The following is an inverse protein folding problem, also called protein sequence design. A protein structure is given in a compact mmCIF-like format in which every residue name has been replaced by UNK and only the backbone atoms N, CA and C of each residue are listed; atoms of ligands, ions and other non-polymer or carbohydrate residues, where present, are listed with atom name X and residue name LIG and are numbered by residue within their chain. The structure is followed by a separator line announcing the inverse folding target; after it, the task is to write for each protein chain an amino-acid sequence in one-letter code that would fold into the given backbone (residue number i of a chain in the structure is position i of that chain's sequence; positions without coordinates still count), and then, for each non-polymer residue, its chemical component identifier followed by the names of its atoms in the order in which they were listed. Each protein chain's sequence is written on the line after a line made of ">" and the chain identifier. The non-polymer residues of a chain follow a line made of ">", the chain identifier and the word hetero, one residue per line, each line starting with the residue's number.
data_IF_393561532842
#
_entry.id   IF_393561532842
#
_cell.length_a   1.000
_cell.length_b   1.000
_cell.length_c   1.000
_cell.angle_alpha   90.00
_cell.angle_beta   90.00
_cell.angle_gamma   90.00
#
_symmetry.space_group_name_H-M   'P 1'
#
loop_
_entity.id
_entity.type
_entity.pdbx_description
1 polymer ?
#
# COMPACT_ATOMS: atom_id res chain seq x y z
N UNK A 1 8.98 13.72 16.81
CA UNK A 1 9.03 11.55 16.93
C UNK A 1 9.86 11.16 17.08
N UNK A 2 9.29 9.95 17.20
CA UNK A 2 10.43 8.44 17.07
C UNK A 2 9.88 7.60 16.45
N UNK A 3 9.94 7.28 15.16
CA UNK A 3 9.08 6.36 14.00
C UNK A 3 9.62 5.16 13.84
N UNK A 4 9.27 3.98 13.78
CA UNK A 4 9.84 2.62 13.84
C UNK A 4 9.15 2.13 12.67
N UNK A 5 9.83 1.94 11.13
CA UNK A 5 9.18 1.53 9.98
C UNK A 5 9.55 -0.07 9.90
N UNK A 6 8.36 -0.79 9.78
CA UNK A 6 8.69 -2.03 9.12
C UNK A 6 8.83 -1.93 7.37
N UNK A 7 9.21 -2.81 6.75
CA UNK A 7 9.19 -2.57 5.78
C UNK A 7 9.66 -1.34 4.76
N UNK A 8 10.27 -0.11 5.48
CA UNK A 8 10.81 0.82 4.91
C UNK A 8 11.79 1.19 4.09
N UNK A 9 11.88 -0.28 3.17
CA UNK A 9 12.95 -0.30 2.04
C UNK A 9 12.37 -0.46 0.77
N UNK A 10 10.96 -0.05 1.17
CA UNK A 10 9.99 -0.82 0.00
C UNK A 10 9.92 0.99 -0.64
N UNK A 11 9.06 0.86 -1.49
CA UNK A 11 8.34 2.09 -2.30
C UNK A 11 7.88 3.03 -1.39
N UNK A 12 6.58 2.56 -0.28
CA UNK A 12 6.07 3.25 0.41
C UNK A 12 6.43 3.95 1.38
N UNK A 13 7.44 2.72 2.35
CA UNK A 13 7.91 2.96 3.23
C UNK A 13 9.39 3.81 3.29
N UNK A 14 10.39 3.38 2.33
CA UNK A 14 10.86 4.42 2.17
C UNK A 14 11.01 5.94 1.43
N UNK A 15 9.72 6.35 0.62
CA UNK A 15 9.20 7.66 0.46
C UNK A 15 9.06 8.40 1.87
N UNK A 16 8.27 7.67 2.61
CA UNK A 16 7.63 7.71 4.13
C UNK A 16 8.74 8.13 5.38
N UNK A 17 9.53 7.30 5.13
CA UNK A 17 10.90 7.39 5.88
C UNK A 17 11.76 8.80 5.14
N UNK A 18 11.78 8.83 4.26
CA UNK A 18 12.64 10.00 3.66
C UNK A 18 11.92 11.52 3.96
N UNK A 19 10.48 11.57 3.88
CA UNK A 19 9.63 13.14 4.34
C UNK A 19 9.79 12.59 6.17
N UNK A 20 10.00 11.59 6.58
CA UNK A 20 9.93 12.17 8.22
C UNK A 20 10.98 12.45 8.86
N UNK A 21 12.28 12.20 7.77
CA UNK A 21 13.94 12.34 8.54
C UNK A 21 14.02 14.08 8.02
N UNK A 22 12.84 14.20 6.86
CA UNK A 22 13.39 15.27 6.48
C UNK A 22 13.04 16.56 7.47
N UNK A 23 11.51 16.25 8.56
CA UNK A 23 11.48 17.25 9.46
C UNK A 23 11.74 16.84 10.54
N UNK A 24 13.00 16.60 10.29
CA UNK A 24 13.61 15.79 11.67
C UNK A 24 13.06 15.39 12.68
N UNK A 25 12.84 13.96 12.43
CA UNK A 25 11.96 13.15 12.84
C UNK A 25 12.96 11.68 12.81
N UNK A 26 13.08 11.21 14.37
CA UNK A 26 14.00 10.13 14.48
C UNK A 26 13.38 8.70 13.71
N UNK A 27 13.99 8.66 12.32
CA UNK A 27 13.81 7.28 11.92
C UNK A 27 13.99 6.12 11.73
N UNK A 28 13.51 4.57 12.10
CA UNK A 28 14.27 4.08 12.54
C UNK A 28 13.45 2.96 11.29
N UNK A 29 14.33 2.30 9.90
CA UNK A 29 13.69 0.99 9.52
C UNK A 29 14.33 0.07 9.98
N UNK A 30 13.44 -0.98 9.96
CA UNK A 30 13.89 -2.41 10.02
C UNK A 30 13.91 -3.05 8.85
N UNK A 31 15.33 -3.62 8.63
CA UNK A 31 15.79 -4.52 7.77
C UNK A 31 16.40 -5.85 7.96
N UNK A 32 15.87 -6.42 6.79
CA UNK A 32 16.57 -8.15 6.99
C UNK A 32 18.26 -7.92 6.67
N UNK A 33 18.41 -7.38 5.95
CA UNK A 33 20.01 -6.57 5.90
C UNK A 33 20.14 -5.03 5.77
N UNK A 34 20.26 -4.62 6.64
CA UNK A 34 20.10 -3.35 6.92
C UNK A 34 21.19 -2.61 6.33
N UNK A 35 22.64 -3.37 5.81
CA UNK A 35 23.94 -2.67 5.01
C UNK A 35 23.62 -2.65 3.59
N UNK A 36 22.45 -3.55 2.83
CA UNK A 36 22.46 -3.88 1.67
C UNK A 36 21.36 -2.37 1.22
N UNK A 37 21.05 -1.55 1.61
CA UNK A 37 20.20 -0.87 1.16
C UNK A 37 21.43 0.58 1.43
N UNK A 38 20.92 1.92 0.49
CA UNK A 38 20.95 3.04 0.70
C UNK A 38 19.76 4.11 1.18
N UNK A 39 20.06 4.27 2.45
CA UNK A 39 18.70 4.83 3.41
C UNK A 39 18.76 6.23 3.30
N UNK A 40 17.45 6.61 2.87
CA UNK A 40 17.77 8.30 3.03
C UNK A 40 18.48 9.13 4.24
N UNK A 41 18.94 10.04 3.98
CA UNK A 41 20.10 10.79 5.12
C UNK A 41 18.93 10.85 6.47
N UNK A 42 19.53 11.13 7.56
CA UNK A 42 18.54 11.10 8.79
C UNK A 42 17.48 10.15 9.30
N UNK A 43 17.86 8.91 8.55
CA UNK A 43 17.50 7.94 8.52
C UNK A 43 18.08 6.44 9.18
N UNK A 44 17.81 5.95 10.48
CA UNK A 44 18.45 4.85 11.15
C UNK A 44 18.51 3.37 10.68
N UNK A 45 18.85 2.54 10.55
CA UNK A 45 18.44 0.84 10.13
C UNK A 45 18.63 -0.05 11.21
N UNK A 46 17.56 -0.75 11.77
CA UNK A 46 17.71 -1.54 12.51
C UNK A 46 17.60 -3.24 12.08
N UNK A 47 18.49 -3.92 12.66
CA UNK A 47 18.25 -5.55 11.86
C UNK A 47 17.11 -6.16 12.34
N UNK A 48 16.52 -6.84 11.41
CA UNK A 48 14.99 -7.55 11.65
C UNK A 48 15.23 -8.99 11.03
N UNK A 49 14.61 -10.00 11.81
CA UNK A 49 14.56 -11.19 11.10
C UNK A 49 12.88 -11.57 9.73
N UNK A 50 12.61 -10.14 10.18
CA UNK A 50 11.08 -10.54 9.38
C UNK A 50 10.00 -11.03 10.16
N UNK A 51 9.77 -12.02 11.39
CA UNK A 51 9.42 -12.64 11.75
C UNK A 51 9.30 -12.57 13.43
N UNK A 52 10.05 -12.35 14.06
CA UNK A 52 10.12 -11.73 15.43
C UNK A 52 10.16 -10.35 15.80
N UNK A 53 10.16 -9.90 17.17
CA UNK A 53 10.45 -8.68 18.16
C UNK A 53 11.94 -8.51 18.72
N UNK A 54 12.45 -9.86 18.68
CA UNK A 54 13.56 -10.44 19.53
C UNK A 54 14.87 -9.45 19.15
N UNK A 55 15.29 -9.13 17.93
CA UNK A 55 16.66 -8.09 17.69
C UNK A 55 16.20 -6.27 17.84
N UNK A 56 14.60 -6.09 17.44
CA UNK A 56 14.47 -4.87 17.76
C UNK A 56 13.38 -4.22 18.83
N UNK A 57 12.67 -5.41 19.25
CA UNK A 57 11.34 -4.79 20.27
C UNK A 57 11.52 -3.90 21.24
N UNK A 58 12.76 -3.56 21.75
CA UNK A 58 13.52 -2.71 22.92
C UNK A 58 13.43 -1.75 21.87
N UNK A 59 13.49 -1.49 20.60
CA UNK A 59 13.18 0.00 20.69
C UNK A 59 11.19 0.86 20.13
N UNK A 60 10.77 -0.48 20.85
CA UNK A 60 9.67 0.16 20.70
C UNK A 60 9.10 0.90 21.83
N UNK A 61 10.62 0.77 23.38
CA UNK A 61 10.25 1.60 24.17
C UNK A 61 10.54 2.56 23.83
N UNK A 62 9.15 3.46 23.98
CA UNK A 62 9.46 5.02 24.56
C UNK A 62 9.60 5.85 22.92
N UNK A 63 8.84 4.57 21.81
CA UNK A 63 8.90 5.22 20.26
C UNK A 63 7.22 5.79 20.50
N UNK A 64 7.59 7.33 19.30
CA UNK A 64 5.72 7.57 19.52
C UNK A 64 4.73 6.86 18.43
N UNK A 65 5.53 5.72 17.19
CA UNK A 65 4.47 5.35 16.47
C UNK A 65 5.44 4.38 16.00
N UNK A 66 4.81 3.04 15.72
CA UNK A 66 5.37 1.85 14.82
C UNK A 66 4.68 1.56 13.49
N UNK A 67 4.91 1.69 12.07
CA UNK A 67 4.04 1.74 11.24
C UNK A 67 4.91 0.43 10.22
N UNK A 68 3.63 -0.34 10.08
CA UNK A 68 3.76 -1.64 9.74
C UNK A 68 3.58 -1.85 8.13
N UNK A 69 4.64 -1.73 7.50
CA UNK A 69 4.41 -1.70 5.98
C UNK A 69 4.75 -3.59 5.74
N UNK A 70 5.01 -4.31 5.92
CA UNK A 70 5.91 -5.12 5.56
C UNK A 70 5.28 -6.40 5.22
N UNK A 71 5.82 -6.69 4.05
CA UNK A 71 5.10 -8.12 3.21
C UNK A 71 5.79 -8.29 2.22
N UNK A 72 5.96 -9.61 1.87
CA UNK A 72 5.92 -9.81 0.71
C UNK A 72 5.41 -9.33 -0.56
N UNK A 73 6.23 -8.95 -1.57
CA UNK A 73 6.09 -8.24 -2.69
C UNK A 73 5.06 -9.27 -3.33
N UNK A 74 3.61 -9.17 -3.87
CA UNK A 74 2.37 -9.68 -4.59
C UNK A 74 3.07 -10.19 -5.92
N UNK A 75 3.73 -8.85 -6.60
CA UNK A 75 4.85 -9.24 -8.50
C UNK A 75 5.64 -9.85 -7.79
N UNK A 76 6.55 -9.84 -7.05
CA UNK A 76 7.55 -10.36 -6.89
C UNK A 76 9.01 -9.98 -7.50
N UNK A 77 10.25 -10.01 -7.81
CA UNK A 77 11.18 -9.05 -8.15
C UNK A 77 11.73 -9.38 -9.56
N UNK A 78 10.57 -9.99 -10.40
CA UNK A 78 11.22 -10.14 -11.33
C UNK A 78 10.75 -8.91 -12.84
N UNK A 79 11.10 -9.12 -13.93
CA UNK A 79 10.38 -8.37 -14.85
C UNK A 79 8.97 -7.67 -15.45
N UNK A 80 8.15 -9.83 -15.36
CA UNK A 80 7.04 -10.00 -14.96
C UNK A 80 6.49 -10.20 -14.05
N UNK A 81 5.28 -9.98 -13.42
CA UNK A 81 4.62 -10.54 -12.22
C UNK A 81 5.00 -12.07 -12.14
N UNK A 82 5.08 -12.51 -11.15
CA UNK A 82 4.99 -14.21 -10.66
C UNK A 82 3.94 -14.30 -10.36
N UNK A 83 3.62 -15.24 -11.14
CA UNK A 83 2.58 -16.27 -10.66
C UNK A 83 2.43 -16.94 -9.26
N UNK A 84 0.93 -16.69 -8.47
CA UNK A 84 0.75 -17.16 -7.39
C UNK A 84 0.74 -18.99 -7.95
N UNK A 85 1.93 -19.37 -7.28
CA UNK A 85 1.72 -20.99 -6.70
C UNK A 85 1.50 -21.00 -5.12
N UNK A 86 0.99 -22.19 -4.68
CA UNK A 86 0.76 -22.68 -3.25
C UNK A 86 1.80 -21.70 -2.76
N UNK A 87 2.90 -22.07 -2.54
CA UNK A 87 3.91 -21.69 -1.84
C UNK A 87 4.19 -20.38 -1.38
N UNK A 88 4.12 -19.46 -2.85
CA UNK A 88 4.05 -18.37 -3.30
C UNK A 88 2.83 -17.68 -1.75
N UNK A 89 1.37 -18.04 -2.11
CA UNK A 89 0.23 -17.75 -1.36
C UNK A 89 0.80 -17.41 0.10
N UNK A 90 1.01 -18.79 0.39
CA UNK A 90 1.46 -18.95 1.54
C UNK A 90 2.69 -17.76 2.14
N UNK A 91 3.83 -17.79 1.20
CA UNK A 91 4.88 -16.81 1.93
C UNK A 91 4.00 -15.33 2.21
N UNK A 92 3.11 -14.93 0.95
CA UNK A 92 2.66 -13.69 0.98
C UNK A 92 1.62 -13.51 2.00
N UNK A 93 0.92 -14.25 2.78
CA UNK A 93 0.66 -14.40 3.83
C UNK A 93 0.97 -14.67 5.37
N UNK A 94 2.15 -15.54 5.43
CA UNK A 94 2.56 -15.59 6.73
C UNK A 94 3.75 -14.15 6.76
N UNK A 95 4.69 -13.40 5.79
CA UNK A 95 5.14 -12.42 6.20
C UNK A 95 4.38 -11.77 6.57
N UNK A 96 3.52 -11.47 6.40
CA UNK A 96 2.27 -10.08 7.02
C UNK A 96 1.77 -10.61 8.40
N UNK A 97 1.22 -12.14 8.61
CA UNK A 97 0.50 -12.48 9.95
C UNK A 97 2.28 -12.22 10.72
N UNK A 98 3.45 -12.86 10.67
CA UNK A 98 4.84 -12.50 11.03
C UNK A 98 4.98 -11.29 11.78
N UNK A 99 4.71 -10.23 10.70
CA UNK A 99 5.33 -8.64 10.65
C UNK A 99 4.43 -8.25 11.93
N UNK A 100 2.89 -8.67 12.07
CA UNK A 100 1.74 -8.32 12.61
C UNK A 100 1.93 -8.50 14.07
N UNK A 101 2.45 -9.97 14.25
CA UNK A 101 2.72 -10.93 15.90
C UNK A 101 3.69 -9.74 16.01
N UNK A 102 5.02 -10.08 15.08
CA UNK A 102 6.22 -9.62 15.89
C UNK A 102 6.21 -7.86 16.25
N UNK A 103 4.91 -6.64 15.56
CA UNK A 103 4.42 -5.80 15.88
C UNK A 103 4.06 -5.39 17.77
N UNK A 104 3.12 -6.65 17.73
CA UNK A 104 1.90 -6.64 18.79
C UNK A 104 3.10 -7.45 20.02
N UNK A 105 4.08 -8.18 19.70
CA UNK A 105 4.68 -8.50 20.75
C UNK A 105 5.74 -7.35 21.11
N UNK A 106 6.54 -6.72 20.34
CA UNK A 106 7.36 -5.57 20.69
C UNK A 106 6.33 -4.61 21.61
N UNK A 107 5.21 -4.04 21.06
CA UNK A 107 4.23 -3.37 22.06
C UNK A 107 3.56 -3.55 23.44
N UNK A 108 4.06 -5.02 23.07
CA UNK A 108 3.43 -5.73 25.09
C UNK A 108 5.14 -5.70 25.70
N UNK A 109 6.16 -5.78 25.00
CA UNK A 109 7.27 -5.78 25.93
C UNK A 109 7.58 -4.33 25.98
N UNK A 110 7.00 -3.33 25.62
CA UNK A 110 7.51 -2.04 25.82
C UNK A 110 7.02 -1.53 26.78
N UNK A 111 7.79 -1.06 28.12
CA UNK A 111 7.33 -0.03 28.94
C UNK A 111 6.85 0.90 28.92
N UNK A 112 6.70 1.97 27.85
CA UNK A 112 6.38 3.24 27.71
C UNK A 112 5.60 2.65 26.06
N UNK A 113 4.66 2.59 25.89
CA UNK A 113 3.81 1.98 24.65
C UNK A 113 3.97 3.11 23.66
N UNK A 114 4.23 2.58 22.46
CA UNK A 114 3.56 3.93 21.40
C UNK A 114 2.64 4.41 21.36
N UNK A 115 2.54 5.67 20.83
CA UNK A 115 1.08 6.27 20.60
C UNK A 115 0.17 5.58 19.83
N UNK A 116 0.45 5.37 18.89
CA UNK A 116 0.19 4.70 17.52
C UNK A 116 1.00 3.70 17.14
N UNK A 117 -0.07 2.36 16.71
CA UNK A 117 0.18 1.73 15.59
C UNK A 117 -0.42 1.98 13.91
N UNK A 118 0.26 2.07 12.95
CA UNK A 118 -0.33 1.90 11.49
C UNK A 118 0.15 0.80 11.43
N UNK A 119 -1.35 -0.04 10.84
CA UNK A 119 -1.37 -1.11 10.45
C UNK A 119 -1.45 -1.08 8.55
N UNK A 120 -0.35 -1.72 7.58
CA UNK A 120 -0.63 -1.72 5.99
C UNK A 120 -1.76 -2.83 5.93
N UNK A 121 -2.73 -2.18 4.63
CA UNK A 121 -3.79 -3.63 4.07
C UNK A 121 -4.00 -2.40 2.57
N UNK A 122 -4.99 -3.46 1.94
CA UNK A 122 -5.05 -2.55 0.91
C UNK A 122 -6.62 -2.51 0.62
N UNK A 123 -7.19 -1.77 -0.36
CA UNK A 123 -8.46 -1.63 -0.93
C UNK A 123 -9.02 -3.61 -1.61
N UNK A 124 -8.17 -4.50 -1.60
CA UNK A 124 -8.77 -5.60 -1.61
C UNK A 124 -9.36 -6.71 -0.64
N UNK A 125 -9.12 -5.47 0.65
CA UNK A 125 -10.24 -6.22 1.80
C UNK A 125 -11.50 -5.97 1.70
N UNK A 126 -12.15 -5.77 0.73
CA UNK A 126 -13.65 -5.46 0.05
C UNK A 126 -13.96 -6.31 -0.98
N UNK A 127 -13.13 -7.14 -1.59
CA UNK A 127 -12.92 -8.12 -2.74
C UNK A 127 -13.69 -7.41 -3.94
N UNK A 128 -13.72 -7.92 -4.99
CA UNK A 128 -14.48 -7.11 -6.18
C UNK A 128 -16.14 -7.04 -5.67
N UNK A 129 -16.38 -5.64 -6.04
CA UNK A 129 -17.37 -5.17 -5.72
C UNK A 129 -17.76 -4.57 -7.20
N UNK A 130 -18.00 -4.27 -8.34
CA UNK A 130 -18.28 -3.85 -9.57
C UNK A 130 -18.63 -2.52 -9.42
N UNK A 131 -19.71 -2.01 -9.93
CA UNK A 131 -19.99 -0.92 -9.74
C UNK A 131 -19.90 0.38 -8.20
N UNK A 132 -20.57 -0.93 -7.09
CA UNK A 132 -20.59 -0.36 -5.74
C UNK A 132 -20.15 1.14 -5.48
N UNK A 133 -19.97 1.77 -5.04
CA UNK A 133 -19.31 2.42 -3.89
C UNK A 133 -18.85 1.96 -2.89
N UNK A 134 -17.90 1.37 -2.19
CA UNK A 134 -17.27 1.35 -1.29
C UNK A 134 -16.35 2.05 -0.47
N UNK A 135 -17.01 2.41 0.74
CA UNK A 135 -16.37 3.29 1.64
C UNK A 135 -15.55 2.55 3.10
N UNK A 136 -15.24 2.63 3.86
CA UNK A 136 -14.42 2.51 5.12
C UNK A 136 -15.56 1.49 5.67
N UNK A 137 -16.67 1.48 6.03
CA UNK A 137 -17.78 1.46 6.61
C UNK A 137 -18.51 -0.05 5.80
N UNK A 138 -17.94 0.12 4.73
CA UNK A 138 -18.23 -1.25 3.76
C UNK A 138 -17.47 -2.63 3.99
N UNK A 139 -18.22 -3.70 4.42
CA UNK A 139 -17.80 -4.83 5.08
C UNK A 139 -16.97 -5.61 3.77
N UNK A 140 -16.13 -6.41 4.62
CA UNK A 140 -14.93 -7.58 4.09
C UNK A 140 -15.62 -8.40 2.40
N UNK A 141 -14.75 -8.61 1.87
CA UNK A 141 -15.07 -8.98 0.55
C UNK A 141 -15.24 -10.70 1.16
N UNK A 142 -16.01 -11.58 0.20
CA UNK A 142 -16.21 -12.84 1.18
C UNK A 142 -15.35 -14.32 0.20
N UNK A 143 -14.94 -13.38 -1.15
CA UNK A 143 -14.38 -13.83 -2.12
C UNK A 143 -12.83 -13.61 -2.25
N UNK A 144 -11.75 -14.44 -2.71
CA UNK A 144 -10.64 -14.23 -3.24
C UNK A 144 -9.51 -14.08 -2.64
N UNK A 145 -8.28 -14.17 -2.91
CA UNK A 145 -7.12 -14.80 -1.94
C UNK A 145 -6.77 -13.73 -1.50
N UNK A 146 -6.56 -12.42 -1.90
CA UNK A 146 -6.48 -11.13 -1.59
C UNK A 146 -7.24 -10.47 -0.38
N UNK A 147 -8.58 -10.69 -0.59
CA UNK A 147 -9.27 -10.34 0.35
C UNK A 147 -9.53 -10.76 1.58
N UNK A 148 -9.02 -12.15 1.89
CA UNK A 148 -8.76 -12.91 3.36
C UNK A 148 -7.38 -12.65 3.74
N UNK A 149 -6.31 -12.28 2.26
CA UNK A 149 -4.86 -11.84 3.19
C UNK A 149 -5.28 -10.82 3.88
N UNK A 150 -5.82 -9.51 3.24
CA UNK A 150 -5.98 -8.23 3.77
C UNK A 150 -7.32 -8.57 5.30
N UNK A 151 -7.61 -9.40 5.56
CA UNK A 151 -8.76 -9.24 6.72
C UNK A 151 -8.12 -10.16 7.92
N UNK A 152 -7.10 -11.13 7.31
CA UNK A 152 -6.26 -11.77 8.39
C UNK A 152 -4.74 -10.63 9.16
N UNK A 153 -4.38 -9.68 7.65
CA UNK A 153 -3.12 -8.93 7.88
C UNK A 153 -3.93 -7.97 9.16
N UNK A 154 -5.02 -7.33 8.92
CA UNK A 154 -5.88 -6.05 9.93
C UNK A 154 -5.65 -6.92 11.09
N UNK A 155 -6.11 -8.00 11.07
CA UNK A 155 -6.65 -8.85 12.34
C UNK A 155 -5.22 -9.16 13.19
N UNK A 156 -4.33 -9.33 12.50
CA UNK A 156 -2.39 -9.62 12.97
C UNK A 156 -2.07 -8.49 13.89
N UNK A 157 -2.82 -7.10 13.97
CA UNK A 157 -2.38 -6.44 14.75
C UNK A 157 -3.44 -5.61 15.84
N UNK A 158 -4.60 -6.36 15.78
CA UNK A 158 -6.15 -6.30 16.90
C UNK A 158 -5.51 -5.98 18.37
N UNK A 159 -4.78 -7.40 18.82
CA UNK A 159 -4.44 -6.99 20.33
C UNK A 159 -3.76 -5.51 20.50
N UNK A 160 -3.38 -4.71 19.42
CA UNK A 160 -2.59 -3.47 20.39
C UNK A 160 -3.44 -2.56 20.91
N UNK A 161 -5.04 -2.18 20.46
CA UNK A 161 -5.92 -1.70 20.88
C UNK A 161 -6.15 -1.38 22.60
N UNK A 162 -6.65 -2.99 22.19
CA UNK A 162 -6.08 -3.47 24.07
C UNK A 162 -5.37 -3.07 25.02
N UNK A 163 -4.37 -2.73 24.60
CA UNK A 163 -3.16 -2.20 25.51
C UNK A 163 -3.37 -0.90 25.52
N UNK A 164 -4.11 -0.50 25.09
CA UNK A 164 -4.28 0.95 25.19
C UNK A 164 -3.71 2.13 23.98
N UNK A 165 -2.97 1.30 22.93
CA UNK A 165 -2.13 1.78 21.75
C UNK A 165 -3.24 2.23 20.85
N UNK A 166 -3.47 3.55 20.25
CA UNK A 166 -4.22 3.76 18.76
C UNK A 166 -4.12 2.92 17.66
N UNK A 167 -4.88 2.40 16.94
CA UNK A 167 -4.44 1.48 16.34
C UNK A 167 -5.57 2.05 14.54
N UNK A 168 -4.27 2.60 13.80
CA UNK A 168 -5.13 3.16 12.11
C UNK A 168 -4.71 2.01 11.16
N UNK A 169 -5.85 1.82 10.25
CA UNK A 169 -5.45 0.23 9.18
C UNK A 169 -5.44 1.67 8.00
N UNK A 170 -4.71 1.39 7.15
CA UNK A 170 -4.31 2.04 5.51
C UNK A 170 -4.89 1.25 4.82
N UNK A 171 -5.90 1.11 3.99
CA UNK A 171 -6.22 0.35 3.35
C UNK A 171 -6.17 1.04 1.84
N UNK A 172 -4.82 0.62 1.65
CA UNK A 172 -4.22 1.77 0.10
C UNK A 172 -4.61 0.46 -1.27
N UNK A 173 -4.21 2.03 -2.07
CA UNK A 173 -4.94 1.30 -3.40
C UNK A 173 -3.79 1.44 -4.02
N UNK A 174 -4.51 1.55 -5.35
CA UNK A 174 -2.91 1.29 -7.03
C UNK A 174 -1.83 2.54 -6.65
N UNK A 175 -0.91 2.57 -5.91
CA UNK A 175 0.12 3.43 -5.56
C UNK A 175 0.92 3.62 -7.13
N UNK A 176 0.78 5.31 -7.61
CA UNK A 176 1.13 5.60 -8.57
C UNK A 176 2.59 6.38 -8.40
N UNK A 177 3.66 5.94 -8.94
CA UNK A 177 4.90 6.69 -8.42
C UNK A 177 5.80 6.29 -9.63
N UNK A 178 6.69 7.56 -10.15
CA UNK A 178 7.58 7.36 -11.10
C UNK A 178 9.05 6.42 -10.80
N UNK A 179 9.29 5.88 -9.35
CA UNK A 179 10.23 5.57 -8.58
C UNK A 179 10.20 3.70 -8.71
N UNK A 180 8.69 3.46 -8.79
CA UNK A 180 8.50 1.82 -9.00
C UNK A 180 7.04 1.71 -8.61
N UNK A 181 6.87 0.30 -8.95
CA UNK A 181 5.17 -0.24 -8.48
C UNK A 181 4.88 -0.22 -9.63
N UNK A 182 3.11 -0.43 -9.60
CA UNK A 182 2.74 -0.53 -10.95
C UNK A 182 2.17 0.06 -11.92
N UNK A 183 2.64 1.35 -11.42
CA UNK A 183 2.19 2.60 -12.70
C UNK A 183 3.33 2.48 -13.63
N UNK A 184 4.90 2.34 -13.47
CA UNK A 184 5.56 1.89 -14.59
C UNK A 184 5.20 0.60 -15.24
N UNK A 185 4.75 -0.54 -14.90
CA UNK A 185 4.38 -1.55 -15.63
C UNK A 185 3.11 -1.53 -17.15
N UNK A 186 1.75 -0.25 -15.82
CA UNK A 186 1.10 0.23 -16.82
C UNK A 186 1.16 1.01 -18.03
N UNK A 187 2.38 2.36 -18.08
CA UNK A 187 2.45 2.99 -19.19
C UNK A 187 3.60 2.57 -19.94
N UNK A 188 3.98 1.34 -19.50
CA UNK A 188 5.20 0.52 -20.55
C UNK A 188 4.55 0.48 -21.59
N UNK A 189 2.85 -0.20 -21.99
CA UNK A 189 2.80 -0.34 -23.76
C UNK A 189 2.50 0.66 -24.28
N UNK A 190 2.28 2.40 -23.56
CA UNK A 190 1.47 2.98 -24.40
C UNK A 190 3.04 3.88 -25.01
N UNK A 191 4.39 3.71 -24.59
CA UNK A 191 5.74 3.62 -24.73
C UNK A 191 5.92 3.28 -26.21
N UNK A 192 5.44 1.90 -26.30
CA UNK A 192 5.68 1.36 -27.78
C UNK A 192 4.07 1.65 -28.83
N UNK A 193 3.22 2.15 -28.50
CA UNK A 193 2.18 2.72 -29.55
C UNK A 193 0.94 1.91 -29.01
N UNK A 194 1.10 0.92 -27.92
CA UNK A 194 0.20 -0.17 -28.15
C UNK A 194 -0.68 -0.55 -26.60
N UNK A 195 -1.23 0.99 -26.49
CA UNK A 195 -1.74 1.05 -25.14
C UNK A 195 -2.91 1.06 -25.14
N UNK A 196 -3.40 0.86 -24.18
CA UNK A 196 -5.33 0.31 -24.01
C UNK A 196 -5.63 -0.03 -22.85
N UNK A 197 -6.92 -0.45 -22.95
CA UNK A 197 -7.52 -1.36 -21.67
C UNK A 197 -7.19 -2.39 -21.08
N UNK A 198 -7.16 -3.16 -19.86
CA UNK A 198 -6.69 -4.43 -20.09
C UNK A 198 -8.52 -5.10 -19.66
N UNK A 199 -8.45 -6.03 -20.17
CA UNK A 199 -9.39 -7.26 -20.12
C UNK A 199 -10.80 -6.15 -21.06
N UNK A 200 -12.11 -5.91 -19.84
CA UNK A 200 -12.74 -5.24 -20.52
C UNK A 200 -13.05 -3.69 -20.72
N UNK A 201 -12.26 -3.55 -19.47
CA UNK A 201 -11.30 -2.18 -19.16
C UNK A 201 -13.14 -1.31 -18.16
N UNK A 202 -14.13 -2.09 -18.00
CA UNK A 202 -14.91 -1.18 -17.11
C UNK A 202 -14.80 -1.66 -15.40
N UNK A 203 -13.90 -2.06 -15.26
CA UNK A 203 -12.92 -2.84 -13.57
C UNK A 203 -12.74 -1.26 -13.39
N UNK A 204 -13.11 -0.92 -12.26
CA UNK A 204 -13.04 0.55 -11.22
C UNK A 204 -11.34 0.30 -10.77
N UNK A 205 -10.61 1.38 -10.96
CA UNK A 205 -9.43 1.54 -10.52
C UNK A 205 -8.72 2.16 -9.48
N UNK A 206 -9.17 2.28 -7.98
CA UNK A 206 -8.97 3.29 -6.84
C UNK A 206 -7.25 2.94 -6.77
N UNK A 207 -6.62 4.64 -7.06
CA UNK A 207 -5.59 4.95 -6.85
C UNK A 207 -4.92 5.80 -6.02
N UNK A 208 -3.83 6.26 -6.33
CA UNK A 208 -3.04 6.83 -5.64
C UNK A 208 -1.78 7.69 -6.01
N UNK A 209 -1.35 8.97 -5.48
CA UNK A 209 -0.08 9.37 -6.22
C UNK A 209 0.94 8.72 -4.90
N UNK A 210 1.96 8.65 -4.92
CA UNK A 210 2.81 8.16 -3.53
C UNK A 210 3.22 9.44 -2.93
N UNK A 211 3.09 10.46 -3.28
CA UNK A 211 3.34 11.58 -2.19
C UNK A 211 1.53 12.06 -1.55
N UNK A 212 0.79 11.42 -1.90
CA UNK A 212 -0.63 11.58 -1.43
C UNK A 212 -0.68 10.56 -0.95
N UNK A 213 -0.09 9.67 -0.83
CA UNK A 213 -0.32 8.11 0.33
C UNK A 213 0.90 8.40 1.24
N UNK A 214 2.09 9.35 1.02
CA UNK A 214 2.55 9.39 2.31
C UNK A 214 2.20 10.67 3.26
N UNK A 215 1.65 12.03 2.35
CA UNK A 215 1.27 12.90 3.24
C UNK A 215 -0.34 12.34 4.02
N UNK A 216 -0.67 11.19 3.54
CA UNK A 216 -2.33 10.86 3.97
C UNK A 216 -1.41 10.07 5.42
N UNK A 217 -0.55 9.49 5.55
CA UNK A 217 -0.07 8.73 6.51
C UNK A 217 0.48 9.52 7.67
N UNK A 218 1.45 10.76 7.15
CA UNK A 218 1.60 12.09 7.86
C UNK A 218 0.90 12.10 8.75
N UNK A 219 -0.35 12.70 7.55
CA UNK A 219 -1.48 13.17 8.59
C UNK A 219 -2.20 12.27 9.55
N UNK A 220 -2.59 11.16 8.71
CA UNK A 220 -3.27 10.01 10.19
C UNK A 220 -2.40 9.95 11.59
N UNK A 221 -0.85 9.79 11.60
CA UNK A 221 -0.03 10.12 12.83
C UNK A 221 -0.18 11.24 13.66
N UNK A 222 -0.89 12.08 12.95
CA UNK A 222 -0.60 14.04 13.93
C UNK A 222 -1.99 14.21 14.62
N UNK A 223 -3.07 13.08 13.67
CA UNK A 223 -4.70 13.04 14.19
C UNK A 223 -4.86 12.61 15.63
N UNK A 224 -4.78 12.78 16.47
CA UNK A 224 -5.21 12.21 17.60
C UNK A 224 -6.63 11.01 17.90
N UNK A 225 -7.22 11.45 17.36
CA UNK A 225 -8.61 11.44 16.80
C UNK A 225 -8.75 9.96 15.97
N UNK A 226 -7.91 9.51 15.12
CA UNK A 226 -7.72 8.56 13.83
C UNK A 226 -7.67 7.22 14.94
N UNK A 227 -8.44 6.81 13.86
CA UNK A 227 -8.86 5.51 14.66
C UNK A 227 -9.57 4.23 13.68
N UNK A 228 -9.01 2.99 13.37
CA UNK A 228 -9.80 2.22 12.55
C UNK A 228 -9.00 2.27 11.09
N UNK A 229 -9.79 1.78 10.19
CA UNK A 229 -9.69 1.99 8.71
C UNK A 229 -9.84 3.20 8.02
N UNK A 230 -8.89 3.61 7.22
CA UNK A 230 -8.61 4.62 6.19
C UNK A 230 -8.39 3.80 4.82
N UNK A 231 -9.20 4.36 3.93
CA UNK A 231 -9.00 3.97 2.18
C UNK A 231 -8.10 5.16 2.17
N UNK A 232 -7.05 4.72 1.63
CA UNK A 232 -5.85 5.65 1.34
C UNK A 232 -5.72 5.55 -0.60
N UNK A 233 -6.79 6.36 -1.20
CA UNK A 233 -6.98 6.07 -2.52
C UNK A 233 -7.15 7.83 -2.81
N UNK A 234 -6.86 8.08 -4.14
CA UNK A 234 -7.69 9.74 -4.74
C UNK A 234 -9.29 9.59 -4.61
N UNK A 235 -9.89 10.84 -4.44
CA UNK A 235 -11.24 10.75 -4.22
C UNK A 235 -12.02 10.62 -6.20
N UNK A 236 -10.84 10.36 -6.87
CA UNK A 236 -11.50 9.80 -8.42
C UNK A 236 -11.46 8.86 -8.79
N UNK A 237 -11.54 7.71 -8.13
CA UNK A 237 -11.83 6.57 -9.16
C UNK A 237 -12.03 6.39 -10.49
N UNK A 238 -11.12 5.85 -11.48
CA UNK A 238 -11.45 5.24 -12.84
C UNK A 238 -11.73 4.55 -13.66
N UNK A 239 -12.21 4.04 -14.27
CA UNK A 239 -12.31 2.38 -14.81
C UNK A 239 -11.29 2.66 -15.65
N UNK A 240 -10.87 1.23 -15.50
CA UNK A 240 -9.67 1.29 -16.04
C UNK A 240 -8.89 1.48 -17.66
N UNK A 241 -10.46 1.36 -18.55
CA UNK A 241 -10.32 2.00 -19.90
C UNK A 241 -10.33 3.90 -19.79
N UNK A 242 -11.05 4.48 -18.84
CA UNK A 242 -10.85 5.71 -18.55
C UNK A 242 -9.20 6.49 -17.67
N UNK A 243 -8.46 5.06 -17.00
CA UNK A 243 -7.50 5.48 -16.81
C UNK A 243 -6.34 4.83 -18.24
N UNK A 244 -6.73 4.15 -19.11
CA UNK A 244 -6.02 3.96 -20.16
C UNK A 244 -5.83 5.23 -21.51
N UNK A 245 -7.01 6.18 -21.34
CA UNK A 245 -7.74 7.36 -22.20
C UNK A 245 -6.48 8.07 -21.52
N UNK A 246 -6.82 8.51 -20.46
CA UNK A 246 -5.97 9.79 -19.59
C UNK A 246 -4.49 9.50 -19.98
N UNK A 247 -3.80 7.96 -19.62
CA UNK A 247 -2.39 8.02 -19.71
C UNK A 247 -1.78 8.54 -21.25
N UNK A 248 -2.86 7.92 -22.50
CA UNK A 248 -2.50 7.68 -23.83
C UNK A 248 -2.65 9.38 -23.88
N UNK A 249 -3.63 10.39 -23.74
CA UNK A 249 -3.88 11.82 -23.49
C UNK A 249 -2.65 12.30 -23.17
N UNK A 250 -2.19 12.20 -21.56
CA UNK A 250 -1.07 12.65 -20.93
C UNK A 250 0.58 12.48 -22.34
N UNK A 251 0.57 11.30 -22.83
CA UNK A 251 2.24 11.06 -23.01
C UNK A 251 1.25 11.12 -24.34
N UNK A 252 0.58 11.86 -25.44
CA UNK A 252 -0.13 11.64 -27.17
C UNK A 252 0.41 10.46 -27.63
N UNK A 253 -0.42 9.41 -26.75
CA UNK A 253 -0.35 8.11 -27.54
C UNK A 253 -1.22 7.45 -27.99
N UNK A 254 -1.76 6.39 -28.66
CA UNK A 254 -2.98 5.73 -28.54
C UNK A 254 -3.39 4.89 -27.31
N UNK A 255 -4.64 4.49 -26.90
CA UNK A 255 -5.16 4.39 -25.94
C UNK A 255 -6.29 3.08 -26.38
N UNK A 256 -6.37 2.97 -27.47
CA UNK A 256 -7.27 2.28 -28.07
C UNK A 256 -7.57 0.31 -28.64
N UNK A 257 -6.05 -0.14 -27.64
CA UNK A 257 -5.36 -1.34 -28.09
C UNK A 257 -5.17 -2.25 -27.10
N UNK A 258 -6.53 -3.36 -26.39
CA UNK A 258 -7.33 -3.67 -25.86
C UNK A 258 -5.96 -4.99 -25.18
N UNK A 259 -5.53 -5.50 -24.48
CA UNK A 259 -5.48 -6.78 -23.51
C UNK A 259 -6.09 -7.39 -22.82
N UNK A 260 -6.56 -8.45 -24.11
CA UNK A 260 -7.44 -9.68 -23.67
C UNK A 260 -7.63 -9.98 -22.43
N UNK A 261 -8.58 -10.33 -21.51
CA UNK A 261 -8.85 -10.92 -20.32
C UNK A 261 -8.05 -12.37 -20.15
N UNK A 262 -8.36 -12.96 -21.59
CA UNK A 262 -7.65 -14.54 -21.33
C UNK A 262 -6.43 -14.36 -21.40
N UNK A 263 -5.72 -13.84 -22.41
CA UNK A 263 -4.32 -13.48 -22.08
C UNK A 263 -3.73 -12.83 -21.16
N UNK A 264 -4.17 -12.39 -20.25
CA UNK A 264 -3.38 -11.49 -19.07
C UNK A 264 -3.52 -13.03 -18.12
N UNK A 265 -4.87 -13.99 -17.96
CA UNK A 265 -5.02 -15.06 -17.15
C UNK A 265 -3.79 -16.06 -17.29
N UNK A 266 -3.90 -16.26 -19.18
CA UNK A 266 -2.35 -17.13 -19.41
C UNK A 266 -1.24 -16.93 -18.91
N UNK A 267 -0.84 -15.57 -18.93
CA UNK A 267 0.41 -15.00 -18.61
C UNK A 267 0.33 -15.16 -17.25
N UNK A 268 -0.42 -14.41 -16.19
CA UNK A 268 0.08 -13.81 -15.13
C UNK A 268 -0.97 -15.22 -14.13
N UNK A 269 -1.53 -16.06 -14.44
CA UNK A 269 -2.40 -16.92 -13.76
C UNK A 269 -3.53 -15.54 -12.68
N UNK A 270 -3.78 -16.53 -11.75
CA UNK A 270 -4.13 -15.27 -10.65
C UNK A 270 -4.09 -14.25 -10.53
N UNK A 271 -2.81 -13.82 -10.76
CA UNK A 271 -2.10 -12.11 -10.30
C UNK A 271 -3.14 -11.43 -11.21
N UNK A 272 -3.68 -11.95 -12.57
CA UNK A 272 -4.26 -11.24 -13.49
C UNK A 272 -5.69 -10.64 -12.85
N UNK A 273 -6.33 -11.32 -12.27
CA UNK A 273 -6.97 -10.57 -10.91
C UNK A 273 -6.97 -9.26 -10.12
N UNK A 274 -5.76 -9.00 -9.63
CA UNK A 274 -5.26 -7.69 -9.27
C UNK A 274 -5.80 -6.89 -10.29
N UNK A 275 -5.66 -6.72 -11.79
CA UNK A 275 -5.86 -5.94 -12.59
C UNK A 275 -7.12 -5.83 -13.13
N UNK A 276 -7.99 -7.02 -13.08
CA UNK A 276 -9.18 -7.43 -13.90
C UNK A 276 -10.28 -7.33 -13.02
N UNK A 277 -10.38 -7.12 -12.08
CA UNK A 277 -11.13 -7.23 -10.91
C UNK A 277 -11.09 -5.57 -10.64
N UNK A 278 -12.09 -5.07 -10.34
CA UNK A 278 -12.79 -3.86 -10.06
C UNK A 278 -13.18 -3.40 -8.72
N UNK A 279 -12.48 -2.19 -7.84
CA UNK A 279 -13.38 -1.63 -6.42
C UNK A 279 -13.39 0.10 -6.71
N UNK A 280 -14.74 0.54 -6.97
CA UNK A 280 -14.83 1.64 -6.82
C UNK A 280 -14.63 2.36 -5.27
N UNK A 281 -13.51 2.38 -4.62
CA UNK A 281 -13.16 2.79 -3.36
C UNK A 281 -12.92 4.58 -3.01
N UNK A 282 -13.50 5.01 -2.12
CA UNK A 282 -13.48 6.16 -1.85
C UNK A 282 -13.02 6.57 -0.21
N UNK A 283 -11.76 7.46 -0.69
CA UNK A 283 -11.34 8.00 1.25
C UNK A 283 -12.14 8.74 1.68
N UNK A 284 -13.23 8.64 2.06
CA UNK A 284 -14.55 9.08 2.89
C UNK A 284 -14.10 9.78 4.35
N UNK A 285 -13.72 9.21 4.94
CA UNK A 285 -12.90 9.20 6.51
C UNK A 285 -11.19 9.82 6.30
N UNK A 286 -10.99 10.20 5.40
CA UNK A 286 -10.21 11.58 5.19
C UNK A 286 -10.29 12.54 4.94
N UNK A 287 -11.18 12.65 3.64
CA UNK A 287 -12.34 13.46 3.44
C UNK A 287 -12.55 14.30 4.38
N UNK A 288 -13.74 13.76 5.09
CA UNK A 288 -14.49 14.15 6.57
C UNK A 288 -13.54 14.97 7.48
N UNK A 289 -12.00 14.27 7.84
CA UNK A 289 -11.17 14.62 8.33
C UNK A 289 -10.09 15.82 8.07
N UNK A 290 -10.77 16.35 7.20
CA UNK A 290 -10.54 17.65 5.88
C UNK A 290 -8.78 17.12 5.51
N UNK A 291 -8.67 16.31 5.17
CA UNK A 291 -7.15 15.73 4.01
C UNK A 291 -7.12 16.42 2.54
N UNK A 292 -6.40 17.31 2.46
CA UNK A 292 -6.68 17.98 1.64
C UNK A 292 -5.75 17.14 0.01
N UNK A 293 -5.56 16.35 -0.52
CA UNK A 293 -5.03 15.55 -1.76
C UNK A 293 -4.41 16.36 -2.62
N UNK A 294 -3.08 16.80 -3.08
CA UNK A 294 -2.33 16.95 -3.92
C UNK A 294 -2.74 16.81 -5.48
N UNK A 295 -3.26 15.71 -5.77
CA UNK A 295 -2.96 14.96 -6.62
C UNK A 295 -4.59 14.29 -6.40
N UNK A 296 -5.51 15.20 -7.13
CA UNK A 296 -7.14 13.91 -6.33
C UNK A 296 -8.14 13.83 -7.75
N UNK A 297 -7.11 14.28 -9.05
CA UNK A 297 -7.18 13.41 -10.26
C UNK A 297 -6.05 13.01 -10.93
N UNK A 298 -6.67 11.82 -12.16
CA UNK A 298 -5.67 11.11 -12.44
C UNK A 298 -4.70 11.70 -14.16
N UNK A 299 -5.30 13.28 -14.16
CA UNK A 299 -4.55 13.74 -15.24
C UNK A 299 -3.78 14.23 -14.79
N UNK A 300 -3.57 15.03 -13.70
CA UNK A 300 -2.56 15.93 -12.55
C UNK A 300 -1.83 14.90 -12.35
N UNK A 301 -1.85 13.59 -11.80
CA UNK A 301 -1.01 12.98 -11.61
C UNK A 301 -0.21 12.19 -12.06
N UNK A 302 -0.68 11.66 -13.65
CA UNK A 302 -0.13 10.78 -14.30
C UNK A 302 0.87 12.04 -15.34
N UNK A 303 0.30 13.35 -15.34
CA UNK A 303 1.57 14.15 -16.32
C UNK A 303 2.39 14.42 -14.84
N UNK A 304 2.35 14.79 -13.31
CA UNK A 304 3.39 14.70 -12.71
C UNK A 304 4.51 13.68 -12.91
N UNK A 305 3.84 12.38 -13.04
CA UNK A 305 4.75 11.14 -13.00
C UNK A 305 5.56 10.63 -14.52
N UNK A 306 4.78 11.46 -15.43
CA UNK A 306 5.55 10.95 -16.77
C UNK A 306 6.89 12.44 -17.47
N UNK A 307 7.00 13.50 -16.06
CA UNK A 307 7.94 14.96 -16.52
C UNK A 307 9.42 13.86 -16.40
#
# INVERSE_FOLDING_TARGET
>A
MRVIITGGTGLIGGALAKSLAADGHEVIVLSRNPQAHKLPDGVKAAQWDGHTAVSWGHLADGADAIINLAGENLAGNGLLPARWTAERKRRILQSRLDAGSAVVEAVTAAARKPRVVVQSSGIDYYGARDDEFITEASPAGKDGFLANVTVDWEASTAAVAAQGVRQIIIRTGVVFSAEGGPFKTLVLPFKFFAGGPLGSGRQWMSWIHLQDEVRAIRFLLEQETAVGPYNLCAPQPLTNRDMAKTIGKVMGRPSFIPAPAFVLRLLLGEVADVVLDGRRAQPQRLQEMGFVFHYPDAQTAVRDLLK
#
